data_IF_501052594251
#
_entry.id   IF_501052594251
#
_cell.length_a   1.000
_cell.length_b   1.000
_cell.length_c   1.000
_cell.angle_alpha   90.00
_cell.angle_beta   90.00
_cell.angle_gamma   90.00
#
_symmetry.space_group_name_H-M   'P 1'
#
loop_
_entity.id
_entity.type
_entity.pdbx_description
1 polymer ?
#
# COMPACT_ATOMS: atom_id res chain seq x y z
N UNK A 1 3.70 18.08 6.11
CA UNK A 1 4.15 17.72 6.19
C UNK A 1 4.97 17.28 5.53
N UNK A 2 5.16 17.05 5.99
CA UNK A 2 6.41 16.85 5.48
C UNK A 2 6.32 15.35 4.86
N UNK A 3 5.45 15.13 4.11
CA UNK A 3 5.76 14.07 3.56
C UNK A 3 6.71 13.57 3.01
N UNK A 4 7.35 14.29 2.39
CA UNK A 4 8.78 13.96 2.48
C UNK A 4 9.58 13.80 2.77
N UNK A 5 9.80 13.10 3.80
CA UNK A 5 10.82 12.27 4.20
C UNK A 5 10.44 11.27 4.00
N UNK A 6 9.78 10.77 3.34
CA UNK A 6 9.44 10.12 3.12
C UNK A 6 10.24 9.42 2.27
N UNK A 7 10.71 9.39 2.36
CA UNK A 7 11.09 8.17 0.97
C UNK A 7 12.54 7.94 2.02
N UNK A 8 12.40 7.70 2.73
CA UNK A 8 13.46 7.13 3.19
C UNK A 8 13.80 6.36 3.39
N UNK A 9 14.95 5.56 3.40
CA UNK A 9 15.37 4.05 2.91
C UNK A 9 14.33 2.81 3.02
N UNK A 10 13.45 3.06 4.08
CA UNK A 10 12.67 2.21 3.81
C UNK A 10 11.16 2.29 3.47
N UNK A 11 10.85 1.86 2.76
CA UNK A 11 9.12 2.53 2.48
C UNK A 11 8.04 2.40 3.89
N UNK A 12 7.95 1.79 4.16
CA UNK A 12 7.76 2.32 5.90
C UNK A 12 7.81 3.69 6.15
N UNK A 13 8.42 4.43 6.19
CA UNK A 13 8.36 5.35 6.92
C UNK A 13 7.41 6.00 5.36
N UNK A 14 7.61 5.84 4.42
CA UNK A 14 6.55 6.83 3.11
C UNK A 14 5.57 6.41 3.44
N UNK A 15 4.96 5.06 3.83
CA UNK A 15 3.42 4.49 3.95
C UNK A 15 2.89 5.58 5.55
N UNK A 16 4.06 5.39 6.37
CA UNK A 16 3.34 6.11 7.45
C UNK A 16 2.61 7.80 7.16
N UNK A 17 3.90 8.37 6.57
CA UNK A 17 3.83 9.45 6.18
C UNK A 17 2.29 9.93 5.40
N UNK A 18 2.15 8.90 4.30
CA UNK A 18 0.72 8.69 3.79
C UNK A 18 -0.47 8.54 4.74
N UNK A 19 -0.60 8.25 5.54
CA UNK A 19 -1.17 7.59 6.82
C UNK A 19 -1.50 8.80 7.60
N UNK A 20 -0.52 9.69 7.86
CA UNK A 20 -0.30 10.82 8.47
C UNK A 20 -1.31 11.47 7.67
N UNK A 21 -0.93 11.77 6.58
CA UNK A 21 -1.49 13.22 5.18
C UNK A 21 -3.12 12.61 4.49
N UNK A 22 -3.01 11.37 4.96
CA UNK A 22 -4.55 11.56 4.44
C UNK A 22 -5.62 11.01 5.64
N UNK A 23 -7.06 11.82 5.31
CA UNK A 23 -7.80 11.70 6.59
C UNK A 23 -8.96 11.07 5.72
N UNK A 24 -9.50 9.94 6.48
CA UNK A 24 -10.73 9.72 5.59
C UNK A 24 -11.86 10.21 5.93
N UNK A 25 -12.53 9.73 4.46
CA UNK A 25 -13.77 11.19 4.88
C UNK A 25 -14.96 10.89 5.83
N UNK A 26 -15.18 9.03 6.21
CA UNK A 26 -16.19 8.94 7.30
C UNK A 26 -15.58 8.79 8.61
N UNK A 27 -14.95 9.76 9.07
CA UNK A 27 -14.44 9.95 9.96
C UNK A 27 -13.68 9.04 10.43
N UNK A 28 -14.43 8.13 11.53
CA UNK A 28 -13.13 7.07 12.17
C UNK A 28 -13.68 5.78 11.54
N UNK A 29 -14.29 5.81 10.86
CA UNK A 29 -14.53 4.52 10.07
C UNK A 29 -13.60 4.81 8.39
N UNK A 30 -13.34 5.94 8.50
CA UNK A 30 -12.23 6.47 7.39
C UNK A 30 -11.07 6.06 7.74
N UNK A 31 -10.55 6.72 8.84
CA UNK A 31 -9.45 6.67 9.09
C UNK A 31 -8.77 4.94 9.78
N UNK A 32 -9.88 3.91 9.69
CA UNK A 32 -9.55 3.15 9.77
C UNK A 32 -9.11 2.33 8.23
N UNK A 33 -9.93 2.74 7.68
CA UNK A 33 -9.80 2.29 6.31
C UNK A 33 -8.52 2.76 5.66
N UNK A 34 -7.97 3.81 5.67
CA UNK A 34 -6.79 3.88 5.50
C UNK A 34 -5.92 2.96 5.95
N UNK A 35 -5.68 2.80 7.84
CA UNK A 35 -4.77 2.53 8.28
C UNK A 35 -4.51 1.05 7.81
N UNK A 36 -6.38 -0.10 7.17
CA UNK A 36 -5.89 -1.07 6.64
C UNK A 36 -5.35 -1.52 5.44
N UNK A 37 -5.36 -0.54 4.55
CA UNK A 37 -4.96 -0.14 2.98
C UNK A 37 -3.34 0.04 3.60
N UNK A 38 -3.00 0.78 4.20
CA UNK A 38 -1.66 1.19 4.88
C UNK A 38 -0.61 -0.74 5.19
N UNK A 39 -1.77 -1.01 6.13
CA UNK A 39 -1.16 -2.20 6.61
C UNK A 39 -1.11 -3.14 5.20
N UNK A 40 -2.13 -3.56 4.63
CA UNK A 40 -1.80 -4.12 3.52
C UNK A 40 -0.97 -3.77 2.68
N UNK A 41 -0.63 -2.94 1.99
CA UNK A 41 0.57 -2.46 1.20
C UNK A 41 1.54 -2.39 1.60
N UNK A 42 1.83 -2.86 3.57
CA UNK A 42 3.27 -3.22 4.01
C UNK A 42 3.17 -4.27 3.79
N UNK A 43 2.44 -4.99 4.49
CA UNK A 43 2.30 -6.46 4.17
C UNK A 43 2.76 -7.15 3.00
N UNK A 44 3.49 -6.46 1.69
CA UNK A 44 3.73 -6.97 0.60
C UNK A 44 5.45 -7.28 0.66
N UNK A 45 5.69 -6.64 1.58
CA UNK A 45 6.96 -6.99 2.28
C UNK A 45 7.32 -8.49 2.83
N UNK A 46 6.27 -8.69 3.24
CA UNK A 46 6.00 -10.09 3.70
C UNK A 46 6.08 -11.33 2.59
N UNK A 47 5.71 -11.07 1.74
CA UNK A 47 5.50 -12.09 0.19
C UNK A 47 6.66 -13.18 0.30
N UNK A 48 6.34 -13.99 0.15
CA UNK A 48 7.52 -14.71 -0.61
C UNK A 48 7.90 -15.68 -1.99
N UNK A 49 6.59 -15.02 -2.74
CA UNK A 49 6.83 -15.35 -3.85
C UNK A 49 6.18 -14.19 -4.52
N UNK A 50 6.67 -14.12 -6.25
CA UNK A 50 5.79 -13.17 -6.94
C UNK A 50 4.04 -13.13 -6.86
N UNK A 51 3.76 -14.59 -6.80
CA UNK A 51 2.66 -14.95 -6.95
C UNK A 51 1.71 -13.94 -5.80
N UNK A 52 2.06 -14.38 -4.61
CA UNK A 52 2.20 -13.68 -3.38
C UNK A 52 1.62 -12.09 -3.54
N UNK A 53 3.09 -11.42 -3.93
CA UNK A 53 2.62 -9.96 -4.06
C UNK A 53 1.45 -9.64 -5.49
N UNK A 54 1.70 -10.44 -6.47
CA UNK A 54 0.35 -10.28 -7.00
C UNK A 54 -1.02 -9.75 -6.97
N UNK A 55 -1.33 -11.28 -5.59
CA UNK A 55 -2.26 -11.46 -5.30
C UNK A 55 -2.73 -10.26 -4.37
N UNK A 56 -1.90 -9.73 -3.44
CA UNK A 56 -1.72 -9.18 -2.39
C UNK A 56 -2.18 -7.63 -2.62
N UNK A 57 -1.48 -7.26 -4.42
CA UNK A 57 -1.64 -5.94 -4.87
C UNK A 57 -3.37 -6.02 -5.36
N UNK A 58 -3.72 -7.22 -5.83
CA UNK A 58 -5.38 -7.01 -6.39
C UNK A 58 -6.06 -7.16 -5.43
N UNK A 59 -5.40 -7.27 -4.15
CA UNK A 59 -6.80 -7.69 -3.34
C UNK A 59 -6.67 -6.14 -2.79
N UNK A 60 -5.60 -5.12 -2.42
CA UNK A 60 -4.90 -3.83 -2.45
C UNK A 60 -6.22 -2.85 -3.24
N UNK A 61 -6.27 -3.24 -4.86
CA UNK A 61 -6.97 -2.98 -5.79
C UNK A 61 -8.78 -2.74 -5.00
N UNK A 62 -8.86 -3.99 -5.05
CA UNK A 62 -10.43 -4.02 -4.93
C UNK A 62 -10.91 -3.51 -3.19
N UNK A 63 -9.47 -3.22 -2.53
CA UNK A 63 -10.16 -2.35 -0.90
C UNK A 63 -10.08 -1.28 -1.26
N UNK A 64 -8.96 -0.47 -2.14
CA UNK A 64 -9.55 0.94 -2.19
C UNK A 64 -10.50 1.06 -3.07
N UNK A 65 -10.85 0.76 -4.41
CA UNK A 65 -12.03 0.89 -4.93
C UNK A 65 -12.81 0.06 -3.89
N UNK A 66 -13.43 -0.21 -3.28
CA UNK A 66 -14.26 -0.28 -2.19
C UNK A 66 -14.61 1.00 -0.99
N UNK A 67 -13.26 1.34 -0.47
CA UNK A 67 -12.89 2.55 0.37
C UNK A 67 -13.61 3.66 -0.51
N UNK A 68 -13.74 3.91 -1.59
CA UNK A 68 -13.79 5.26 -2.90
C UNK A 68 -15.17 5.02 -2.87
N UNK A 69 -15.84 3.80 -2.94
CA UNK A 69 -17.35 3.58 -3.57
C UNK A 69 -18.18 3.85 -2.02
N UNK A 70 -17.72 3.54 -0.87
CA UNK A 70 -18.03 3.63 0.21
C UNK A 70 -17.77 5.14 0.75
N UNK A 71 -17.40 5.60 0.09
CA UNK A 71 -17.12 7.09 0.07
C UNK A 71 -16.06 6.74 1.59
N UNK A 72 -15.47 6.32 2.29
CA UNK A 72 -14.58 6.24 3.36
C UNK A 72 -13.20 7.33 3.17
N UNK A 73 -12.82 7.21 1.70
CA UNK A 73 -11.52 7.87 1.31
C UNK A 73 -12.37 9.07 0.21
N UNK A 74 -11.22 9.70 -0.40
CA UNK A 74 -11.42 10.31 -1.09
C UNK A 74 -10.74 9.63 -2.88
N UNK A 75 -11.00 10.05 -3.52
CA UNK A 75 -10.95 9.53 -5.08
C UNK A 75 -9.08 9.71 -5.19
N UNK A 76 -8.67 10.96 -5.30
CA UNK A 76 -7.26 11.28 -4.89
C UNK A 76 -6.28 10.65 -3.87
N UNK A 77 -6.99 10.49 -2.67
CA UNK A 77 -6.25 9.87 -1.98
C UNK A 77 -5.86 8.37 -2.21
N UNK A 78 -7.32 7.09 -2.71
CA UNK A 78 -7.01 6.10 -3.08
C UNK A 78 -5.63 6.34 -4.29
N UNK A 79 -6.10 7.40 -5.28
CA UNK A 79 -4.85 6.73 -6.42
C UNK A 79 -3.58 7.22 -5.62
N UNK A 80 -3.11 7.91 -4.86
CA UNK A 80 -1.76 8.01 -4.16
C UNK A 80 -1.57 6.86 -3.58
N UNK A 81 -2.31 6.10 -2.76
CA UNK A 81 -1.82 4.77 -2.08
C UNK A 81 -2.15 4.18 -3.31
N UNK A 82 -2.58 3.78 -4.61
CA UNK A 82 -2.49 2.86 -5.37
C UNK A 82 -0.98 3.16 -5.89
N UNK A 83 -0.88 4.36 -5.97
CA UNK A 83 1.16 4.52 -6.49
C UNK A 83 1.66 4.17 -5.90
N UNK A 84 1.67 4.25 -4.84
CA UNK A 84 2.72 3.52 -3.94
C UNK A 84 2.42 1.90 -3.76
N UNK A 85 1.57 1.68 -3.43
CA UNK A 85 1.24 -0.25 -3.56
C UNK A 85 1.37 -0.66 -4.88
N UNK A 86 1.30 0.07 -6.06
CA UNK A 86 2.35 -0.22 -7.48
C UNK A 86 3.83 -0.22 -7.71
N UNK A 87 4.31 0.62 -6.61
CA UNK A 87 5.35 1.11 -6.53
C UNK A 87 6.10 -0.25 -6.06
N UNK A 88 5.66 -0.31 -4.41
CA UNK A 88 6.18 -1.60 -3.69
C UNK A 88 5.98 -2.85 -4.21
N UNK A 89 4.70 -2.97 -4.74
CA UNK A 89 4.80 -4.25 -5.95
C UNK A 89 5.53 -4.78 -6.61
N UNK A 90 6.03 -3.86 -7.14
CA UNK A 90 7.36 -3.92 -8.35
C UNK A 90 8.36 -4.63 -7.71
N UNK A 91 8.40 -3.63 -6.65
CA UNK A 91 9.73 -3.56 -5.82
C UNK A 91 9.76 -5.44 -4.97
N UNK A 92 8.96 -5.42 -4.49
CA UNK A 92 8.60 -6.83 -3.92
C UNK A 92 8.83 -8.26 -4.98
N UNK A 93 7.85 -7.52 -6.03
CA UNK A 93 8.07 -8.48 -7.34
C UNK A 93 9.53 -8.96 -7.79
N UNK A 94 10.11 -8.10 -7.89
CA UNK A 94 11.81 -8.46 -8.29
C UNK A 94 12.25 -8.93 -7.38
N UNK A 95 12.46 -8.69 -5.99
CA UNK A 95 12.48 -8.80 -4.24
C UNK A 95 12.64 -10.53 -5.00
N UNK A 96 11.38 -10.95 -4.86
CA UNK A 96 10.67 -12.38 -4.67
C UNK A 96 11.30 -13.18 -6.21
N UNK A 97 11.35 -12.18 -7.33
CA UNK A 97 11.84 -13.37 -8.22
C UNK A 97 13.24 -13.61 -7.50
N UNK A 98 13.99 -13.06 -7.95
CA UNK A 98 15.51 -13.00 -7.66
C UNK A 98 15.49 -14.21 -6.35
N UNK A 99 15.01 -14.29 -5.22
CA UNK A 99 14.96 -14.95 -4.48
C UNK A 99 14.94 -16.83 -4.97
N UNK A 100 13.64 -16.36 -6.07
CA UNK A 100 13.49 -17.34 -6.34
C UNK A 100 14.14 -18.58 -6.95
N UNK A 101 15.01 -17.76 -7.92
CA UNK A 101 15.83 -18.07 -8.98
C UNK A 101 17.17 -18.68 -8.00
N UNK A 102 17.70 -17.16 -6.85
CA UNK A 102 18.83 -18.12 -6.15
C UNK A 102 19.01 -19.28 -5.45
N UNK A 103 17.26 -19.71 -4.76
CA UNK A 103 17.05 -21.22 -4.21
C UNK A 103 17.00 -22.10 -5.54
N UNK A 104 16.98 -21.73 -6.70
CA UNK A 104 16.97 -22.93 -7.33
C UNK A 104 18.36 -23.09 -7.96
#
# INVERSE_FOLDING_TARGET
MKSKTILGADGTTKMRQITVGIHGKGGETGIKAVMLLTALINDLKQCKTPQEVYDGYLQITVYCKCCVDCDFIEEKDADELMHLAAYLAGNEQARTEAQQKAGN
#
